data_IF_095697005839
#
_entry.id   IF_095697005839
#
_cell.length_a   1.000
_cell.length_b   1.000
_cell.length_c   1.000
_cell.angle_alpha   90.00
_cell.angle_beta   90.00
_cell.angle_gamma   90.00
#
_symmetry.space_group_name_H-M   'P 1'
#
loop_
_entity.id
_entity.type
_entity.pdbx_description
1 polymer ?
#
# COMPACT_ATOMS: atom_id res chain seq x y z
N UNK A 1 5.42 -12.97 -6.76
CA UNK A 1 4.13 -12.46 -6.29
C UNK A 1 2.78 -13.00 -6.70
N UNK A 2 3.11 -13.42 -8.11
CA UNK A 2 2.08 -14.56 -8.67
C UNK A 2 1.54 -15.75 -7.94
N UNK A 3 2.56 -16.76 -7.29
CA UNK A 3 2.66 -17.43 -6.27
C UNK A 3 1.46 -16.94 -5.24
N UNK A 4 1.61 -15.92 -4.62
CA UNK A 4 0.04 -15.40 -3.97
C UNK A 4 -1.11 -15.45 -4.19
N UNK A 5 -1.43 -15.03 -5.59
CA UNK A 5 -2.22 -14.62 -6.55
C UNK A 5 -2.79 -16.43 -6.86
N UNK A 6 -2.40 -17.09 -6.94
CA UNK A 6 -2.58 -18.32 -6.84
C UNK A 6 -3.36 -19.02 -5.93
N UNK A 7 -2.57 -18.64 -5.04
CA UNK A 7 -2.99 -19.31 -3.31
C UNK A 7 -4.27 -18.87 -3.44
N UNK A 8 -4.33 -17.62 -3.66
CA UNK A 8 -5.57 -16.76 -2.66
C UNK A 8 -6.64 -17.21 -3.95
N UNK A 9 -6.71 -17.79 -5.21
CA UNK A 9 -7.23 -17.71 -6.29
C UNK A 9 -8.03 -19.22 -5.66
N UNK A 10 -7.30 -20.33 -5.56
CA UNK A 10 -7.27 -21.59 -5.01
C UNK A 10 -8.23 -21.33 -3.42
N UNK A 11 -7.63 -20.89 -2.80
CA UNK A 11 -8.72 -20.53 -1.65
C UNK A 11 -10.03 -20.42 -1.43
N UNK A 12 -9.96 -19.27 -2.36
CA UNK A 12 -11.27 -18.43 -2.98
C UNK A 12 -12.17 -19.20 -3.57
N UNK A 13 -11.73 -20.61 -4.52
CA UNK A 13 -12.36 -21.64 -4.71
C UNK A 13 -12.92 -23.07 -3.74
N UNK A 14 -12.01 -23.17 -2.95
CA UNK A 14 -11.68 -24.09 -2.18
C UNK A 14 -12.71 -24.10 -0.72
N UNK A 15 -12.50 -22.79 -0.34
CA UNK A 15 -13.03 -22.85 1.22
C UNK A 15 -14.95 -21.95 0.78
N UNK A 16 -15.18 -22.40 2.33
CA UNK A 16 -16.94 -22.03 2.23
C UNK A 16 -17.34 -20.81 2.97
N UNK A 17 -15.94 -19.94 2.71
CA UNK A 17 -16.06 -18.82 3.47
C UNK A 17 -16.75 -17.62 2.19
N UNK A 18 -16.66 -18.10 1.00
CA UNK A 18 -16.82 -17.12 -0.13
C UNK A 18 -17.48 -18.20 -1.34
N UNK A 19 -18.53 -17.56 -1.49
CA UNK A 19 -19.24 -17.97 -3.07
C UNK A 19 -18.33 -17.26 -4.26
N UNK A 20 -17.68 -18.27 -5.13
CA UNK A 20 -16.77 -17.98 -5.67
C UNK A 20 -17.80 -16.64 -6.63
N UNK A 21 -18.93 -16.90 -6.91
CA UNK A 21 -19.55 -16.23 -8.46
C UNK A 21 -20.40 -14.60 -8.07
N UNK A 22 -20.99 -15.10 -6.57
CA UNK A 22 -22.04 -14.39 -6.27
C UNK A 22 -21.15 -13.37 -4.98
N UNK A 23 -20.61 -13.34 -3.97
CA UNK A 23 -19.90 -12.48 -3.33
C UNK A 23 -18.85 -11.56 -3.56
N UNK A 24 -18.54 -10.59 -3.30
CA UNK A 24 -18.16 -9.02 -3.64
C UNK A 24 -16.84 -9.62 -2.70
N UNK A 25 -15.78 -9.75 -3.63
CA UNK A 25 -14.36 -9.66 -2.91
C UNK A 25 -13.85 -8.21 -2.69
N UNK A 26 -13.72 -7.60 -1.90
CA UNK A 26 -12.41 -6.91 -1.35
C UNK A 26 -10.95 -7.10 -1.16
N UNK A 27 -9.85 -6.57 -1.69
CA UNK A 27 -8.68 -7.78 -2.14
C UNK A 27 -7.66 -5.99 -1.93
N UNK A 28 -6.86 -6.28 -1.23
CA UNK A 28 -5.65 -4.84 -0.77
C UNK A 28 -4.69 -5.40 -0.86
N UNK A 29 -3.94 -4.84 -2.06
CA UNK A 29 -2.21 -4.79 -1.73
C UNK A 29 -1.98 -3.52 -1.03
N UNK A 30 -1.02 -4.00 -0.43
CA UNK A 30 -0.11 -3.57 0.24
C UNK A 30 1.67 -3.60 0.99
N UNK A 31 2.13 -3.49 -0.20
CA UNK A 31 3.27 -4.45 -0.65
C UNK A 31 4.69 -3.39 -1.10
N UNK A 32 6.00 -3.61 -1.02
CA UNK A 32 6.72 -3.11 -1.89
C UNK A 32 7.99 -2.37 -0.51
N UNK A 33 7.45 -2.33 0.53
CA UNK A 33 8.13 -1.49 1.62
C UNK A 33 9.15 -2.44 2.14
N UNK A 34 8.90 -3.54 1.57
CA UNK A 34 10.14 -4.63 2.15
C UNK A 34 11.81 -4.71 0.96
N UNK A 35 11.13 -4.60 -0.71
CA UNK A 35 11.78 -4.08 -1.20
C UNK A 35 12.61 -2.81 -1.38
N UNK A 36 12.22 -2.17 -1.02
CA UNK A 36 12.63 -0.40 -0.67
C UNK A 36 13.79 -0.46 0.84
N UNK A 37 13.28 -1.45 1.31
CA UNK A 37 14.11 -1.84 2.71
C UNK A 37 15.17 -2.50 2.42
N UNK A 38 15.09 -3.47 1.45
CA UNK A 38 16.78 -4.12 1.09
C UNK A 38 16.95 -3.94 -0.48
N UNK A 39 16.95 -3.18 -1.14
CA UNK A 39 16.84 -2.70 -2.19
C UNK A 39 18.39 -2.55 -2.51
N UNK A 40 19.62 -2.06 -1.33
CA UNK A 40 20.87 -1.95 -1.29
C UNK A 40 21.09 -3.33 -1.06
N UNK A 41 20.63 -4.23 -1.14
CA UNK A 41 21.16 -6.16 -1.09
C UNK A 41 21.46 -6.68 -2.95
N UNK A 42 19.90 -5.88 -3.32
CA UNK A 42 19.82 -6.49 -4.48
C UNK A 42 18.94 -5.58 -5.57
N UNK A 43 19.93 -4.33 -6.42
CA UNK A 43 19.09 -3.23 -6.82
C UNK A 43 18.64 -3.45 -8.15
N UNK A 44 18.90 -4.78 -9.23
CA UNK A 44 18.27 -5.22 -10.00
C UNK A 44 17.15 -5.64 -9.59
N UNK A 45 17.07 -6.58 -8.63
CA UNK A 45 15.65 -6.91 -8.34
C UNK A 45 14.60 -6.20 -7.81
N UNK A 46 15.10 -5.64 -7.08
CA UNK A 46 14.41 -4.05 -6.34
C UNK A 46 14.18 -3.03 -6.97
N UNK A 47 14.69 -2.54 -8.85
CA UNK A 47 14.41 -1.90 -9.66
C UNK A 47 13.18 -1.18 -9.57
N UNK A 48 12.42 0.02 -9.36
CA UNK A 48 11.28 0.26 -9.85
C UNK A 48 10.38 -0.23 -10.65
N UNK A 49 10.90 -0.39 -12.38
CA UNK A 49 10.84 -1.25 -13.21
C UNK A 49 10.27 -2.65 -12.78
N UNK A 50 11.21 -3.41 -12.29
CA UNK A 50 10.82 -4.69 -11.69
C UNK A 50 9.44 -4.79 -10.81
N UNK A 51 9.66 -3.98 -9.81
CA UNK A 51 8.62 -4.22 -8.89
C UNK A 51 7.40 -4.06 -9.62
N UNK A 52 7.02 -2.41 -10.43
CA UNK A 52 5.95 -2.59 -11.33
C UNK A 52 5.54 -3.65 -12.05
N UNK A 53 6.48 -4.06 -12.88
CA UNK A 53 6.37 -5.42 -13.56
C UNK A 53 5.39 -6.80 -12.74
N UNK A 54 5.81 -7.14 -10.98
CA UNK A 54 5.58 -7.91 -9.96
C UNK A 54 3.86 -7.59 -10.10
N UNK A 55 3.64 -6.07 -9.75
CA UNK A 55 2.11 -5.81 -9.96
C UNK A 55 1.52 -6.34 -11.00
N UNK A 56 1.87 -5.51 -12.01
CA UNK A 56 1.32 -6.20 -13.00
C UNK A 56 1.27 -7.42 -13.38
N UNK A 57 1.86 -8.45 -13.23
CA UNK A 57 1.86 -9.88 -13.70
C UNK A 57 0.71 -10.59 -12.44
N UNK A 58 0.77 -10.11 -11.36
CA UNK A 58 -0.21 -10.29 -10.36
C UNK A 58 -1.59 -10.11 -10.46
N UNK A 59 -1.99 -9.43 -10.53
CA UNK A 59 -2.88 -8.03 -11.51
C UNK A 59 -3.40 -8.71 -12.98
N UNK A 60 -2.92 -9.22 -13.78
CA UNK A 60 -3.10 -9.78 -15.35
C UNK A 60 -3.41 -11.34 -14.30
N UNK A 61 -2.85 -11.35 -13.65
CA UNK A 61 -3.07 -13.07 -13.03
C UNK A 61 -4.32 -13.37 -12.21
N UNK A 62 -4.50 -12.16 -11.43
CA UNK A 62 -6.38 -12.21 -10.76
C UNK A 62 -7.09 -11.84 -11.88
N UNK A 63 -6.97 -10.88 -13.03
CA UNK A 63 -7.92 -10.29 -14.26
C UNK A 63 -8.30 -11.64 -14.98
N UNK A 64 -7.32 -12.31 -15.05
CA UNK A 64 -7.33 -13.68 -16.26
C UNK A 64 -7.34 -15.13 -15.60
N UNK A 65 -7.83 -14.86 -14.25
CA UNK A 65 -8.67 -15.90 -13.55
C UNK A 65 -10.00 -16.10 -13.99
N UNK A 66 -10.56 -15.11 -14.18
CA UNK A 66 -12.09 -14.65 -14.23
C UNK A 66 -12.77 -14.53 -12.57
N UNK A 67 -11.96 -13.53 -12.21
CA UNK A 67 -11.99 -13.47 -10.50
C UNK A 67 -13.60 -12.24 -10.57
N UNK A 68 -14.95 -13.08 -10.41
CA UNK A 68 -15.82 -11.80 -10.53
C UNK A 68 -15.81 -11.49 -9.33
N UNK A 69 -16.61 -10.27 -9.24
CA UNK A 69 -17.24 -9.84 -8.47
C UNK A 69 -16.34 -8.73 -7.25
N UNK A 70 -15.28 -8.01 -8.16
CA UNK A 70 -13.56 -7.85 -7.23
C UNK A 70 -13.95 -6.50 -7.60
N UNK A 71 -13.04 -5.57 -6.20
CA UNK A 71 -12.68 -4.55 -6.00
C UNK A 71 -11.10 -4.65 -5.23
N UNK A 72 -10.14 -4.32 -6.34
CA UNK A 72 -8.82 -4.27 -5.83
C UNK A 72 -8.20 -3.03 -5.07
N UNK A 73 -8.14 -3.30 -4.00
CA UNK A 73 -7.60 -1.69 -3.37
C UNK A 73 -6.43 -1.67 -3.45
N UNK A 74 -5.34 -1.29 -3.89
CA UNK A 74 -4.07 -0.57 -4.65
C UNK A 74 -3.56 0.22 -4.01
N UNK A 75 -3.07 -0.24 -1.94
CA UNK A 75 -1.99 0.88 -1.37
C UNK A 75 -0.84 1.33 -1.76
N UNK A 76 -0.58 2.60 -2.13
CA UNK A 76 0.65 2.94 -2.67
C UNK A 76 1.53 2.80 -1.45
N UNK A 77 2.94 2.30 -2.10
CA UNK A 77 4.42 1.69 -0.86
C UNK A 77 4.42 3.00 -0.30
N UNK A 78 4.61 2.88 1.27
CA UNK A 78 5.00 4.00 1.93
C UNK A 78 6.19 4.57 1.35
N UNK A 79 6.43 5.28 2.38
CA UNK A 79 7.58 6.53 2.53
C UNK A 79 8.91 5.75 3.41
N UNK A 80 9.75 4.99 3.43
CA UNK A 80 10.42 4.43 3.99
C UNK A 80 11.88 5.27 4.72
N UNK A 81 12.08 5.80 4.04
CA UNK A 81 13.00 7.24 4.81
C UNK A 81 12.87 8.01 5.92
N UNK A 82 11.58 7.58 6.68
CA UNK A 82 11.88 8.27 7.87
C UNK A 82 12.50 6.84 8.82
N UNK A 83 12.57 5.62 8.05
CA UNK A 83 12.99 4.32 9.18
C UNK A 83 14.72 5.24 9.37
N UNK A 84 15.02 6.40 8.90
CA UNK A 84 16.83 7.03 9.23
C UNK A 84 16.66 7.75 11.05
N UNK A 85 15.13 8.44 10.88
CA UNK A 85 14.82 8.96 11.81
C UNK A 85 14.03 8.21 13.14
N UNK A 86 13.77 6.90 13.21
CA UNK A 86 12.73 6.77 13.60
C UNK A 86 13.80 5.24 14.47
N UNK A 87 14.98 4.90 13.59
CA UNK A 87 15.86 4.07 14.27
C UNK A 87 16.78 5.11 15.78
N UNK A 88 16.56 6.23 15.60
CA UNK A 88 16.79 6.69 17.25
C UNK A 88 15.74 7.08 18.26
N UNK A 89 14.87 6.06 18.23
CA UNK A 89 14.14 6.76 19.26
C UNK A 89 14.82 5.77 20.75
N UNK A 90 15.50 4.85 20.45
CA UNK A 90 15.66 3.94 21.87
C UNK A 90 17.01 3.35 21.20
N UNK A 91 17.55 2.37 21.92
CA UNK A 91 18.94 1.58 21.58
C UNK A 91 17.95 0.55 21.11
N UNK A 92 16.86 -0.18 21.14
CA UNK A 92 15.99 -0.91 20.60
C UNK A 92 15.61 -0.75 19.49
N UNK A 93 14.90 0.59 19.16
CA UNK A 93 15.02 0.31 17.84
C UNK A 93 15.99 0.67 16.70
N UNK A 94 17.05 0.90 17.39
CA UNK A 94 18.10 1.06 16.15
C UNK A 94 18.97 -0.70 16.05
N UNK A 95 19.03 -1.15 17.08
CA UNK A 95 19.26 -2.89 16.77
C UNK A 95 18.58 -3.61 15.76
N UNK A 96 17.19 -3.52 16.24
CA UNK A 96 15.93 -3.93 15.19
C UNK A 96 15.49 -3.14 13.59
N UNK A 97 15.88 -2.23 13.57
CA UNK A 97 15.45 -1.43 12.40
C UNK A 97 16.75 -1.94 11.55
N UNK A 98 18.11 -2.20 11.77
CA UNK A 98 19.42 -3.15 11.48
C UNK A 98 18.70 -4.27 10.58
N UNK A 99 17.57 -4.63 11.12
CA UNK A 99 17.26 -5.99 10.08
C UNK A 99 15.59 -5.78 9.59
N UNK A 100 14.95 -5.32 10.25
CA UNK A 100 13.98 -4.67 9.79
C UNK A 100 13.71 -3.84 8.12
N UNK A 101 14.81 -2.75 8.28
CA UNK A 101 14.27 -1.82 6.91
C UNK A 101 16.38 -1.57 7.05
N UNK A 102 17.33 -2.13 6.58
CA UNK A 102 18.66 -1.68 7.02
C UNK A 102 19.07 -0.61 5.80
N UNK A 103 19.01 -0.94 4.59
CA UNK A 103 18.97 0.56 3.46
C UNK A 103 18.14 1.88 3.61
N UNK A 104 17.23 1.77 4.37
CA UNK A 104 16.78 3.20 4.56
C UNK A 104 17.05 3.76 6.14
N UNK A 105 16.76 2.98 7.26
CA UNK A 105 17.38 3.05 7.99
C UNK A 105 18.78 3.35 8.68
N UNK A 106 19.93 3.23 7.42
CA UNK A 106 21.52 3.52 7.84
C UNK A 106 22.04 3.20 6.43
N UNK A 107 21.38 4.49 5.54
CA UNK A 107 21.81 4.57 4.21
C UNK A 107 23.05 4.92 4.11
N UNK A 108 24.03 4.59 3.06
CA UNK A 108 25.05 5.80 2.58
C UNK A 108 24.26 6.91 2.28
N UNK A 109 25.22 8.10 1.84
CA UNK A 109 24.83 9.29 0.95
C UNK A 109 24.02 9.09 -0.62
N UNK A 110 24.69 7.75 -1.04
CA UNK A 110 24.36 7.45 -2.70
C UNK A 110 23.43 6.42 -2.35
N UNK A 111 22.83 5.44 -1.36
CA UNK A 111 21.73 5.18 -0.89
C UNK A 111 20.48 5.83 -0.79
N UNK A 112 20.45 6.93 -0.25
CA UNK A 112 19.94 8.24 0.18
C UNK A 112 19.61 8.78 -1.41
N UNK A 113 20.52 9.20 -1.81
CA UNK A 113 19.84 9.59 -3.50
C UNK A 113 19.45 8.52 -3.77
N UNK A 114 19.66 7.32 -3.77
CA UNK A 114 18.90 6.44 -4.61
C UNK A 114 17.46 6.00 -4.35
N UNK A 115 16.99 6.27 -2.91
CA UNK A 115 15.66 6.21 -2.15
C UNK A 115 15.05 7.04 -2.42
N UNK A 116 15.22 8.25 -2.70
CA UNK A 116 15.26 9.79 -2.92
C UNK A 116 14.08 9.55 -4.69
N UNK A 117 14.88 8.66 -5.78
CA UNK A 117 14.58 8.95 -6.86
C UNK A 117 13.73 7.24 -7.21
N UNK A 118 13.45 6.62 -6.03
CA UNK A 118 13.04 5.01 -6.31
C UNK A 118 11.60 4.99 -5.82
N UNK A 119 11.89 5.51 -4.58
CA UNK A 119 10.13 5.59 -4.00
C UNK A 119 9.20 6.86 -5.16
N UNK A 120 9.19 7.67 -5.78
CA UNK A 120 8.61 8.15 -6.98
C UNK A 120 8.15 7.72 -7.64
N UNK A 121 9.21 6.45 -8.27
CA UNK A 121 9.07 5.86 -9.39
C UNK A 121 8.14 4.68 -9.00
N UNK A 122 8.74 4.28 -8.15
CA UNK A 122 7.71 2.87 -7.33
C UNK A 122 6.18 3.36 -7.29
N UNK A 123 5.78 4.52 -6.90
CA UNK A 123 4.75 5.25 -6.79
C UNK A 123 4.06 5.79 -8.03
N UNK A 124 4.52 6.24 -8.47
CA UNK A 124 4.37 6.93 -10.12
C UNK A 124 4.18 5.84 -11.50
N UNK A 125 4.88 4.10 -11.25
CA UNK A 125 4.61 3.57 -12.09
C UNK A 125 3.67 2.80 -11.72
N UNK A 126 3.10 2.30 -10.33
CA UNK A 126 2.16 1.65 -10.17
C UNK A 126 0.67 2.65 -10.44
N UNK A 127 0.68 3.82 -10.29
CA UNK A 127 -0.31 4.74 -10.68
C UNK A 127 -0.30 4.92 -12.55
N UNK A 128 0.25 4.92 -13.14
CA UNK A 128 0.36 5.08 -14.80
C UNK A 128 -0.18 3.27 -14.73
N UNK A 129 0.39 2.52 -14.09
CA UNK A 129 -0.23 0.69 -14.88
C UNK A 129 -1.34 0.56 -14.59
N UNK A 130 -2.26 1.48 -13.53
CA UNK A 130 -3.62 1.25 -13.15
C UNK A 130 -4.40 2.40 -14.18
N UNK A 131 -3.85 3.77 -14.47
CA UNK A 131 -4.75 4.24 -15.13
C UNK A 131 -4.47 4.09 -16.47
N UNK A 132 -3.59 3.43 -17.31
CA UNK A 132 -3.60 2.74 -18.35
C UNK A 132 -4.69 2.53 -18.89
N UNK A 133 -5.92 1.77 -17.71
CA UNK A 133 -7.01 1.01 -18.28
C UNK A 133 -6.76 -0.33 -18.57
N UNK A 134 -5.49 -0.76 -18.18
CA UNK A 134 -5.75 -2.34 -18.63
C UNK A 134 -6.77 -3.11 -17.58
N UNK A 135 -7.17 -2.53 -17.01
CA UNK A 135 -8.08 -3.12 -15.94
C UNK A 135 -10.05 -3.29 -16.06
N UNK A 136 -9.98 -2.52 -17.21
CA UNK A 136 -11.24 -1.85 -17.34
C UNK A 136 -12.05 -2.69 -18.27
N UNK A 137 -11.94 -3.31 -19.02
CA UNK A 137 -12.63 -3.89 -19.46
C UNK A 137 -13.81 -4.91 -19.32
N UNK A 138 -13.53 -4.98 -17.76
CA UNK A 138 -14.76 -5.59 -17.61
C UNK A 138 -15.59 -4.82 -16.24
N UNK A 139 -16.69 -5.14 -16.00
CA UNK A 139 -17.54 -4.50 -15.00
C UNK A 139 -17.71 -5.16 -13.77
N UNK A 140 -17.47 -6.37 -13.48
CA UNK A 140 -17.37 -7.41 -11.98
C UNK A 140 -15.77 -7.00 -11.80
N UNK A 141 -14.93 -6.10 -12.30
CA UNK A 141 -13.37 -6.07 -11.77
C UNK A 141 -13.18 -4.70 -11.88
N UNK A 142 -12.49 -3.94 -11.16
CA UNK A 142 -11.48 -3.06 -10.73
C UNK A 142 -10.52 -2.76 -10.13
N UNK A 143 -9.93 -2.28 -10.09
CA UNK A 143 -8.79 -2.10 -9.31
C UNK A 143 -8.84 -0.05 -8.98
N UNK A 144 -8.28 0.14 -7.88
CA UNK A 144 -8.76 1.50 -7.90
C UNK A 144 -6.86 1.51 -6.61
N UNK A 145 -6.29 2.49 -7.24
CA UNK A 145 -5.33 3.02 -6.14
C UNK A 145 -5.85 4.03 -4.97
N UNK A 146 -5.12 3.65 -3.60
CA UNK A 146 -5.72 4.44 -2.76
C UNK A 146 -3.99 4.60 -2.27
N UNK A 147 -3.95 6.16 -2.20
CA UNK A 147 -2.77 6.82 -2.10
C UNK A 147 -2.60 6.85 -0.71
N UNK A 148 -3.13 7.26 0.42
CA UNK A 148 -3.20 7.35 1.81
C UNK A 148 -2.10 7.29 2.72
N UNK A 149 -0.88 6.27 2.12
CA UNK A 149 0.43 6.20 2.97
C UNK A 149 1.33 6.79 2.05
N UNK A 150 1.02 7.20 0.86
CA UNK A 150 2.32 7.91 0.09
C UNK A 150 3.29 8.65 0.52
N UNK A 151 2.61 9.87 1.10
CA UNK A 151 3.34 11.03 1.52
C UNK A 151 2.65 10.86 3.10
N UNK A 152 3.05 9.82 3.65
CA UNK A 152 2.77 9.79 5.07
C UNK A 152 3.91 9.79 5.79
N UNK A 153 3.75 11.34 7.14
CA UNK A 153 5.00 11.18 8.04
C UNK A 153 5.09 10.55 8.91
N UNK A 154 5.87 10.23 10.05
CA UNK A 154 5.15 9.86 11.29
C UNK A 154 4.89 10.76 12.50
N UNK A 155 3.98 10.62 13.38
CA UNK A 155 3.53 11.68 13.71
C UNK A 155 4.04 11.97 14.92
N UNK A 156 3.69 13.34 15.10
CA UNK A 156 4.71 13.96 15.99
C UNK A 156 3.72 14.47 17.45
N UNK A 157 4.14 14.59 18.80
CA UNK A 157 3.81 15.22 19.69
C UNK A 157 4.89 16.13 20.25
N UNK A 158 4.80 17.58 19.97
CA UNK A 158 5.59 18.45 21.16
C UNK A 158 6.66 17.68 20.56
N UNK A 159 6.81 18.09 18.91
CA UNK A 159 7.84 18.21 18.17
C UNK A 159 8.63 16.82 18.02
N UNK A 160 8.34 15.83 18.74
CA UNK A 160 8.86 14.55 19.19
C UNK A 160 7.88 13.44 18.11
N UNK A 161 8.89 12.79 17.94
CA UNK A 161 7.77 11.30 17.24
C UNK A 161 7.05 10.69 18.28
N UNK A 162 5.50 10.69 17.67
CA UNK A 162 4.98 9.61 19.03
C UNK A 162 5.10 8.15 18.72
N UNK A 163 5.94 7.62 19.21
CA UNK A 163 6.42 6.18 18.66
C UNK A 163 5.32 5.41 19.70
N UNK A 164 3.81 5.78 20.34
CA UNK A 164 2.95 5.23 20.39
C UNK A 164 2.10 4.42 19.26
N UNK A 165 2.37 5.28 17.83
CA UNK A 165 1.78 4.51 16.83
C UNK A 165 3.04 3.29 15.82
N UNK A 166 3.71 2.70 16.51
CA UNK A 166 4.81 1.79 15.79
C UNK A 166 5.62 0.65 17.22
N UNK A 167 5.13 -0.62 16.79
CA UNK A 167 5.84 -1.39 17.81
C UNK A 167 7.01 -1.43 18.48
N UNK A 168 7.23 -2.34 18.89
CA UNK A 168 8.32 -2.14 19.93
C UNK A 168 9.76 -2.08 18.87
N UNK A 169 9.89 -2.50 17.44
CA UNK A 169 10.70 -2.28 16.49
C UNK A 169 11.29 -1.03 15.93
N UNK A 170 10.00 0.05 16.39
CA UNK A 170 9.83 1.60 15.76
C UNK A 170 9.37 1.73 14.29
N UNK A 171 9.05 0.74 13.60
CA UNK A 171 9.21 0.55 12.69
C UNK A 171 7.96 0.44 11.82
N UNK A 172 7.68 -1.33 12.42
CA UNK A 172 6.09 -2.42 12.19
C UNK A 172 5.00 -0.91 12.67
N UNK A 173 3.82 -0.97 12.40
CA UNK A 173 2.66 0.01 12.88
C UNK A 173 1.85 -0.70 14.65
N UNK A 174 1.70 -0.24 15.30
CA UNK A 174 0.93 -1.28 16.79
C UNK A 174 -0.56 -0.75 16.36
N UNK A 175 -1.16 -1.38 17.23
CA UNK A 175 -2.59 -1.48 16.76
C UNK A 175 -2.96 0.04 17.10
N UNK A 176 -2.38 1.39 17.17
CA UNK A 176 -2.47 2.11 17.04
C UNK A 176 -2.62 3.02 15.79
N UNK A 177 -1.34 2.61 15.30
CA UNK A 177 -0.85 2.65 14.08
C UNK A 177 -1.61 2.23 13.19
N UNK A 178 -2.19 0.52 12.97
CA UNK A 178 -3.07 0.02 12.58
C UNK A 178 -4.08 0.91 12.44
N UNK A 179 -5.08 1.09 13.32
CA UNK A 179 -5.93 1.38 13.63
C UNK A 179 -6.45 2.94 12.73
N UNK A 180 -5.31 3.74 12.56
CA UNK A 180 -5.41 4.89 12.02
C UNK A 180 -5.27 4.90 10.62
N UNK A 181 -4.12 3.64 10.01
CA UNK A 181 -4.33 3.02 9.08
C UNK A 181 -5.33 2.22 8.29
N UNK A 182 -6.41 1.62 8.41
CA UNK A 182 -7.28 1.38 8.34
C UNK A 182 -8.68 2.29 8.01
N UNK A 183 -8.62 3.31 8.97
CA UNK A 183 -9.49 4.65 8.98
C UNK A 183 -9.13 5.19 7.62
N UNK A 184 -7.68 5.18 7.01
CA UNK A 184 -7.27 6.17 6.00
C UNK A 184 -7.86 5.33 4.88
N UNK A 185 -7.24 3.97 4.83
CA UNK A 185 -7.96 3.05 3.81
C UNK A 185 -9.44 3.18 3.54
N UNK A 186 -10.37 3.01 4.58
CA UNK A 186 -11.52 3.65 4.38
C UNK A 186 -12.12 4.68 4.01
N UNK A 187 -11.52 5.50 4.87
CA UNK A 187 -11.83 7.32 4.53
C UNK A 187 -11.45 7.43 2.24
N UNK A 188 -10.08 6.78 2.17
CA UNK A 188 -9.69 6.85 0.69
C UNK A 188 -10.62 6.61 -0.22
N UNK A 189 -11.68 4.95 0.16
CA UNK A 189 -12.35 4.84 -0.61
C UNK A 189 -13.72 5.24 -0.97
N UNK A 190 -13.62 6.52 0.08
CA UNK A 190 -14.71 7.36 0.13
C UNK A 190 -14.29 8.54 -0.77
N UNK A 191 -13.35 8.88 -0.99
CA UNK A 191 -12.93 10.27 -1.39
C UNK A 191 -12.89 9.98 -3.28
N UNK A 192 -13.32 10.68 -3.95
CA UNK A 192 -13.22 10.41 -5.39
C UNK A 192 -11.91 10.58 -6.28
N UNK A 193 -12.07 9.56 -7.30
CA UNK A 193 -10.67 9.72 -7.65
C UNK A 193 -10.25 10.35 -8.44
N UNK A 194 -9.16 10.94 -8.35
CA UNK A 194 -8.20 12.35 -8.19
C UNK A 194 -8.34 13.28 -7.18
N UNK A 195 -9.23 13.03 -6.30
CA UNK A 195 -9.34 13.96 -4.69
C UNK A 195 -8.78 12.95 -3.80
N UNK A 196 -8.45 11.82 -3.94
CA UNK A 196 -8.23 11.30 -3.14
C UNK A 196 -6.87 11.94 -2.10
N UNK A 197 -6.55 11.69 -0.87
CA UNK A 197 -5.76 12.08 0.42
C UNK A 197 -4.21 10.97 -0.03
N UNK A 198 -2.84 11.89 0.00
CA UNK A 198 -1.88 11.27 -0.36
C UNK A 198 -1.06 10.38 1.54
N UNK A 199 -1.62 11.14 2.19
CA UNK A 199 -1.35 11.43 3.75
C UNK A 199 -2.56 10.42 4.38
N UNK A 200 -2.23 10.15 5.68
CA UNK A 200 -3.47 9.77 6.49
C UNK A 200 -4.12 10.15 7.24
N UNK A 201 -5.47 10.02 7.26
CA UNK A 201 -6.40 10.98 7.96
C UNK A 201 -6.27 10.87 9.59
N UNK A 202 -5.36 11.25 10.02
CA UNK A 202 -5.13 11.12 11.59
C UNK A 202 -5.64 12.01 12.21
N UNK A 203 -6.68 11.83 13.49
CA UNK A 203 -7.38 12.77 13.77
C UNK A 203 -9.11 12.70 13.50
N UNK A 204 -9.35 12.57 12.42
CA UNK A 204 -10.55 12.22 11.74
C UNK A 204 -11.44 10.94 11.71
N UNK A 205 -12.92 11.44 11.53
CA UNK A 205 -13.79 10.02 12.02
C UNK A 205 -13.49 9.26 10.23
N UNK A 206 -14.95 7.97 11.08
CA UNK A 206 -15.07 7.12 9.79
C UNK A 206 -15.38 8.26 8.58
N UNK A 207 -15.72 8.28 7.51
CA UNK A 207 -16.81 8.51 6.04
C UNK A 207 -17.77 7.38 6.15
N UNK A 208 -18.88 7.98 6.01
CA UNK A 208 -20.05 7.47 6.09
C UNK A 208 -20.57 7.70 4.21
N UNK A 209 -21.24 6.79 3.37
CA UNK A 209 -21.58 6.88 2.47
C UNK A 209 -23.03 7.69 2.86
N UNK A 210 -23.08 8.24 1.82
CA UNK A 210 -24.29 9.37 1.96
C UNK A 210 -25.62 9.10 0.80
N UNK A 211 -26.76 9.51 0.62
CA UNK A 211 -27.94 9.07 -0.20
C UNK A 211 -26.88 9.34 -1.88
N UNK A 212 -26.75 10.31 -1.72
CA UNK A 212 -26.09 10.58 -3.20
C UNK A 212 -25.05 10.26 -3.43
N UNK A 213 -24.00 9.44 -2.91
CA UNK A 213 -22.95 9.05 -2.91
C UNK A 213 -22.97 7.44 -2.35
N UNK A 214 -23.98 6.78 -2.05
CA UNK A 214 -24.01 5.38 -1.32
C UNK A 214 -22.70 4.19 -1.70
N UNK A 215 -21.75 4.50 -2.54
CA UNK A 215 -20.74 3.57 -3.45
C UNK A 215 -19.18 3.62 -3.31
N UNK A 216 -18.42 3.04 -3.10
CA UNK A 216 -16.93 3.36 -3.45
C UNK A 216 -16.82 3.80 -4.52
N UNK A 217 -15.92 4.86 -4.32
CA UNK A 217 -15.38 5.78 -5.70
C UNK A 217 -14.19 4.70 -6.49
N UNK A 218 -14.99 4.66 -7.86
CA UNK A 218 -13.92 3.99 -8.97
C UNK A 218 -13.81 4.65 -10.19
N UNK A 219 -12.53 4.44 -11.13
CA UNK A 219 -12.52 5.35 -12.43
C UNK A 219 -13.88 5.04 -13.11
N UNK A 220 -15.26 4.24 -13.02
CA UNK A 220 -16.15 4.44 -13.57
C UNK A 220 -17.22 5.26 -12.99
N UNK A 221 -17.39 5.35 -11.00
CA UNK A 221 -18.49 6.20 -10.75
C UNK A 221 -18.13 7.46 -9.73
N UNK A 222 -16.37 7.68 -10.42
CA UNK A 222 -16.05 9.30 -9.66
C UNK A 222 -16.27 10.53 -10.25
N UNK A 223 -17.63 10.74 -11.23
CA UNK A 223 -18.32 12.01 -11.57
C UNK A 223 -19.58 11.69 -11.05
#
# INVERSE_FOLDING_TARGET
MVEQADLLLDRLRNQEICDWNNDWKLITFFIGGNDLCDFCTDMQKHDPANFVGWIRDTLDRLYNANLPRTLINLALVLDVRPAKELKNGNFICGLLQKRACPCAAYPTEEQEKILNEWIPQYQQGVVDLINSGRYDGRDDFTVVVQPFMAKTVPPRKADKIDFSYFSPDCFHFSGKGHSVASLSLWNNMFESVGTKKYSWHQGEGFECPTQDHPFIYTSKNSI
#
